data_IF_428036954381
#
_entry.id   IF_428036954381
#
_cell.length_a   1.000
_cell.length_b   1.000
_cell.length_c   1.000
_cell.angle_alpha   90.00
_cell.angle_beta   90.00
_cell.angle_gamma   90.00
#
_symmetry.space_group_name_H-M   'P 1'
#
loop_
_entity.id
_entity.type
_entity.pdbx_description
1 polymer ?
#
# COMPACT_ATOMS: atom_id res chain seq x y z
N UNK A 1 22.04 10.71 -26.12
CA UNK A 1 21.27 11.60 -24.81
C UNK A 1 20.79 11.97 -24.82
N UNK A 2 19.83 11.83 -25.10
CA UNK A 2 17.76 12.13 -24.97
C UNK A 2 17.23 11.08 -23.57
N UNK A 3 17.62 10.17 -23.75
CA UNK A 3 16.77 8.68 -23.22
C UNK A 3 16.93 9.08 -21.16
N UNK A 4 17.95 10.05 -21.26
CA UNK A 4 18.51 10.18 -19.49
C UNK A 4 17.72 11.09 -19.09
N UNK A 5 17.47 12.01 -19.89
CA UNK A 5 16.57 13.35 -19.31
C UNK A 5 15.18 12.77 -18.78
N UNK A 6 14.62 11.66 -19.55
CA UNK A 6 13.32 11.34 -19.70
C UNK A 6 13.45 10.94 -18.51
N UNK A 7 14.33 9.77 -18.42
CA UNK A 7 14.57 8.82 -16.85
C UNK A 7 14.29 9.37 -15.40
N UNK A 8 14.92 10.77 -15.80
CA UNK A 8 15.57 12.14 -14.47
C UNK A 8 13.79 12.62 -14.23
N UNK A 9 13.40 13.32 -15.16
CA UNK A 9 12.42 13.57 -15.31
C UNK A 9 10.99 12.67 -14.41
N UNK A 10 10.86 11.54 -14.89
CA UNK A 10 10.14 10.68 -14.37
C UNK A 10 10.07 10.25 -12.81
N UNK A 11 11.75 9.94 -12.53
CA UNK A 11 12.22 10.08 -11.27
C UNK A 11 12.03 11.17 -10.28
N UNK A 12 11.82 12.75 -11.15
CA UNK A 12 12.02 13.42 -10.01
C UNK A 12 10.39 13.72 -9.88
N UNK A 13 9.79 13.18 -10.68
CA UNK A 13 7.88 13.43 -10.18
C UNK A 13 7.63 11.97 -9.74
N UNK A 14 8.21 11.38 -9.59
CA UNK A 14 7.73 10.41 -8.66
C UNK A 14 8.40 10.45 -7.20
N UNK A 15 9.83 10.66 -6.94
CA UNK A 15 10.48 11.39 -5.40
C UNK A 15 9.23 12.34 -5.00
N UNK A 16 9.09 13.22 -5.68
CA UNK A 16 7.82 14.50 -5.97
C UNK A 16 6.78 13.95 -5.32
N UNK A 17 5.97 12.67 -5.48
CA UNK A 17 4.75 12.67 -4.98
C UNK A 17 5.15 11.15 -4.03
N UNK A 18 6.06 10.50 -3.92
CA UNK A 18 6.29 9.45 -3.02
C UNK A 18 7.29 9.62 -2.22
N UNK A 19 7.92 10.68 -1.82
CA UNK A 19 9.05 11.10 -0.55
C UNK A 19 9.00 12.18 -0.38
N UNK A 20 8.39 13.38 -1.14
CA UNK A 20 8.53 15.09 -1.29
C UNK A 20 10.42 15.34 -1.48
N UNK A 21 10.74 14.45 -2.37
CA UNK A 21 11.88 14.28 -2.75
C UNK A 21 13.05 14.14 -1.27
N UNK A 22 12.77 12.89 -0.84
CA UNK A 22 13.31 12.27 0.65
C UNK A 22 13.19 12.95 1.57
N UNK A 23 12.54 13.82 2.07
CA UNK A 23 12.43 14.68 3.11
C UNK A 23 11.17 14.52 4.17
N UNK A 24 10.11 13.62 3.65
CA UNK A 24 8.97 12.99 4.20
C UNK A 24 8.80 11.91 4.22
N UNK A 25 9.40 10.81 5.62
CA UNK A 25 9.44 9.65 5.84
C UNK A 25 7.71 8.87 6.13
N UNK A 26 7.28 9.82 6.39
CA UNK A 26 5.55 9.48 6.26
C UNK A 26 5.05 9.14 5.22
N UNK A 27 5.35 10.03 4.41
CA UNK A 27 4.62 10.00 2.79
C UNK A 27 5.09 8.63 2.21
N UNK A 28 6.29 8.39 2.55
CA UNK A 28 7.58 7.33 1.69
C UNK A 28 6.42 5.71 2.52
N UNK A 29 6.22 6.02 3.72
CA UNK A 29 5.29 4.61 4.50
C UNK A 29 4.35 4.52 4.36
N UNK A 30 3.31 5.62 3.93
CA UNK A 30 2.18 5.47 3.41
C UNK A 30 2.07 4.78 1.75
N UNK A 31 3.02 5.23 1.41
CA UNK A 31 3.22 4.61 -0.03
C UNK A 31 3.99 3.32 -0.41
N UNK A 32 4.35 2.99 0.37
CA UNK A 32 5.29 1.49 0.22
C UNK A 32 3.43 0.44 0.93
N UNK A 33 2.88 1.04 2.04
CA UNK A 33 1.73 0.49 2.25
C UNK A 33 0.80 0.45 1.07
N UNK A 34 0.74 1.35 0.69
CA UNK A 34 -0.62 1.47 -1.05
C UNK A 34 0.24 0.71 -1.38
N UNK A 35 1.24 0.36 -1.75
CA UNK A 35 1.74 -0.42 -3.06
C UNK A 35 1.54 -1.93 -2.70
N UNK A 36 1.68 -1.93 -1.57
CA UNK A 36 1.58 -3.46 -0.95
C UNK A 36 0.46 -3.95 -0.61
N UNK A 37 -0.55 -3.10 -0.39
CA UNK A 37 -2.03 -3.67 -0.98
C UNK A 37 -2.23 -3.64 -2.19
N UNK A 38 -1.81 -3.03 -3.02
CA UNK A 38 -2.00 -3.25 -4.57
C UNK A 38 -1.33 -4.15 -4.67
N UNK A 39 -0.18 -4.85 -4.58
CA UNK A 39 0.40 -6.26 -5.14
C UNK A 39 -0.53 -7.56 -4.17
N UNK A 40 -0.76 -7.39 -3.09
CA UNK A 40 -1.60 -8.14 -2.31
C UNK A 40 -3.23 -8.15 -3.34
N UNK A 41 -3.97 -7.29 -3.54
CA UNK A 41 -5.25 -7.53 -3.91
C UNK A 41 -4.37 -7.85 -5.44
N UNK A 42 -3.59 -7.72 -6.54
CA UNK A 42 -3.77 -8.07 -7.40
C UNK A 42 -3.46 -9.91 -7.45
N UNK A 43 -2.48 -10.10 -6.28
CA UNK A 43 -2.47 -11.82 -6.42
C UNK A 43 -3.36 -12.12 -5.80
N UNK A 44 -4.63 -11.41 -4.69
CA UNK A 44 -6.17 -12.18 -4.11
C UNK A 44 -6.69 -12.32 -5.50
N UNK A 45 -6.78 -12.00 -6.52
CA UNK A 45 -7.98 -11.73 -7.79
C UNK A 45 -7.56 -13.27 -7.98
N UNK A 46 -6.45 -12.93 -8.80
CA UNK A 46 -5.20 -13.85 -9.65
C UNK A 46 -4.97 -15.28 -9.02
N UNK A 47 -4.98 -15.69 -8.02
CA UNK A 47 -4.68 -16.84 -7.29
C UNK A 47 -5.09 -17.32 -6.70
N UNK A 48 -5.55 -18.79 -7.22
CA UNK A 48 -6.92 -19.62 -6.89
C UNK A 48 -6.70 -19.66 -5.10
N UNK A 49 -5.61 -19.70 -4.96
CA UNK A 49 -5.32 -20.58 -3.42
C UNK A 49 -5.12 -19.37 -2.34
N UNK A 50 -5.19 -17.76 -2.81
CA UNK A 50 -5.90 -17.05 -2.03
C UNK A 50 -6.69 -17.50 -1.11
N UNK A 51 -7.75 -18.20 -0.75
CA UNK A 51 -8.78 -18.69 0.01
C UNK A 51 -8.05 -19.25 1.14
N UNK A 52 -6.73 -20.12 1.16
CA UNK A 52 -6.33 -20.46 2.67
C UNK A 52 -5.45 -20.16 3.74
N UNK A 53 -5.60 -18.24 3.47
CA UNK A 53 -5.02 -17.37 3.81
C UNK A 53 -5.57 -16.23 4.62
N UNK A 54 -6.40 -16.28 4.08
CA UNK A 54 -8.12 -15.83 4.28
C UNK A 54 -9.00 -16.58 5.54
N UNK A 55 -9.22 -16.32 6.72
CA UNK A 55 -9.90 -16.37 7.42
C UNK A 55 -11.65 -15.66 7.03
N UNK A 56 -12.40 -16.79 6.42
CA UNK A 56 -13.49 -16.53 5.78
C UNK A 56 -14.36 -16.03 7.34
N UNK A 57 -14.73 -14.69 7.35
CA UNK A 57 -15.66 -14.23 8.64
C UNK A 57 -16.75 -14.75 8.45
N UNK A 58 -16.94 -15.55 8.97
CA UNK A 58 -19.13 -15.74 8.94
C UNK A 58 -19.58 -14.92 9.01
N UNK A 59 -20.72 -14.92 8.15
CA UNK A 59 -21.74 -13.69 7.72
C UNK A 59 -22.58 -13.61 8.98
N UNK A 60 -22.06 -12.84 9.93
CA UNK A 60 -23.10 -12.84 11.41
C UNK A 60 -23.50 -11.35 11.02
N UNK A 61 -24.77 -11.49 12.03
CA UNK A 61 -25.53 -10.02 12.20
C UNK A 61 -24.38 -9.13 12.89
N UNK A 62 -23.57 -9.55 14.04
CA UNK A 62 -22.45 -8.93 14.30
C UNK A 62 -21.58 -8.31 13.60
N UNK A 63 -20.67 -9.32 12.40
CA UNK A 63 -19.95 -9.04 11.61
C UNK A 63 -20.54 -8.13 10.98
N UNK A 64 -21.82 -8.28 10.48
CA UNK A 64 -22.65 -7.45 9.08
C UNK A 64 -22.92 -6.21 9.74
N UNK A 65 -23.18 -5.94 10.97
CA UNK A 65 -23.08 -4.48 12.06
C UNK A 65 -21.80 -4.08 12.07
N UNK A 66 -20.93 -4.19 12.26
CA UNK A 66 -19.32 -3.92 12.58
C UNK A 66 -18.87 -3.19 11.26
N UNK A 67 -19.07 -4.19 10.21
CA UNK A 67 -18.77 -3.79 9.12
C UNK A 67 -19.28 -2.77 8.48
N UNK A 68 -20.36 -2.47 8.82
CA UNK A 68 -21.89 -1.51 7.98
C UNK A 68 -21.09 -0.19 8.84
N UNK A 69 -20.90 -0.02 10.23
CA UNK A 69 -20.46 1.09 10.74
C UNK A 69 -18.85 1.17 10.58
N UNK A 70 -18.07 0.80 10.16
CA UNK A 70 -16.74 1.10 10.00
C UNK A 70 -16.70 1.75 8.36
N UNK A 71 -17.90 0.79 7.50
CA UNK A 71 -17.78 1.38 6.20
C UNK A 71 -18.20 3.20 6.13
N UNK A 72 -19.22 3.08 6.94
CA UNK A 72 -20.26 4.66 7.40
C UNK A 72 -19.05 5.63 7.80
N UNK A 73 -18.84 5.25 8.51
CA UNK A 73 -17.37 6.00 9.15
C UNK A 73 -16.09 6.63 8.12
N UNK A 74 -16.24 5.84 7.54
CA UNK A 74 -15.06 5.38 5.99
C UNK A 74 -15.74 6.86 5.48
N UNK A 75 -16.89 6.27 4.75
CA UNK A 75 -17.66 7.51 3.88
C UNK A 75 -17.72 8.77 4.64
N UNK A 76 -17.99 8.91 6.03
CA UNK A 76 -17.84 10.31 6.36
C UNK A 76 -16.73 10.86 7.10
N UNK A 77 -15.45 10.20 7.01
CA UNK A 77 -14.33 10.62 6.95
C UNK A 77 -13.75 11.54 5.11
N UNK A 78 -14.42 10.50 4.20
CA UNK A 78 -13.82 10.91 3.19
C UNK A 78 -14.52 12.28 2.50
N UNK A 79 -15.72 12.28 3.08
CA UNK A 79 -16.87 13.62 2.72
C UNK A 79 -16.34 14.60 3.72
N UNK A 80 -16.34 14.17 4.69
CA UNK A 80 -15.58 15.55 5.74
C UNK A 80 -13.96 15.75 5.36
N UNK A 81 -12.83 15.23 4.66
CA UNK A 81 -12.02 15.70 4.17
C UNK A 81 -12.12 16.14 2.47
N UNK A 82 -13.18 15.71 2.14
CA UNK A 82 -13.40 16.44 0.78
C UNK A 82 -13.66 17.89 1.01
N UNK A 83 -14.78 17.99 2.19
CA UNK A 83 -15.70 19.14 1.85
C UNK A 83 -14.31 20.38 2.30
N UNK A 84 -13.71 20.24 3.96
CA UNK A 84 -12.80 20.80 4.35
C UNK A 84 -11.24 20.97 3.96
N UNK A 85 -11.41 20.04 2.66
CA UNK A 85 -10.25 20.38 1.88
C UNK A 85 -9.09 20.80 2.49
N UNK A 86 -8.79 20.06 2.97
CA UNK A 86 -7.13 20.14 3.99
C UNK A 86 -5.86 19.15 3.23
N UNK A 87 -5.29 19.91 2.45
CA UNK A 87 -4.38 19.08 1.74
C UNK A 87 -3.65 18.24 2.46
N UNK A 88 -3.42 18.48 3.99
CA UNK A 88 -2.06 17.75 4.88
C UNK A 88 -2.93 16.35 4.91
N UNK A 89 -4.44 16.29 4.81
CA UNK A 89 -4.94 14.96 5.04
C UNK A 89 -5.26 14.38 3.80
N UNK A 90 -5.10 14.70 2.74
CA UNK A 90 -5.46 13.90 1.57
C UNK A 90 -4.81 12.28 1.34
N UNK A 91 -3.20 12.88 1.93
CA UNK A 91 -2.55 10.83 2.21
C UNK A 91 -3.00 10.26 3.16
N UNK A 92 -3.94 10.72 4.30
CA UNK A 92 -4.25 10.52 5.27
C UNK A 92 -5.94 9.41 4.67
N UNK A 93 -6.45 10.37 3.84
CA UNK A 93 -7.88 9.32 3.33
C UNK A 93 -7.35 8.24 2.16
N UNK A 94 -6.36 8.93 1.13
CA UNK A 94 -5.81 7.50 0.59
C UNK A 94 -5.00 6.34 1.33
N UNK A 95 -4.61 6.43 2.33
CA UNK A 95 -4.44 5.61 3.35
C UNK A 95 -5.23 4.74 3.57
N UNK A 96 -6.62 5.22 4.20
CA UNK A 96 -7.53 4.89 4.94
C UNK A 96 -8.41 4.17 3.81
N UNK A 97 -8.47 4.78 2.41
CA UNK A 97 -9.49 3.88 1.35
C UNK A 97 -8.85 3.18 1.15
N UNK A 98 -7.51 2.86 0.87
CA UNK A 98 -6.60 1.54 0.47
C UNK A 98 -6.89 0.33 1.47
N UNK A 99 -6.74 0.66 2.50
CA UNK A 99 -7.03 -0.44 3.77
C UNK A 99 -8.66 -0.77 3.55
N UNK A 100 -9.34 0.26 3.55
CA UNK A 100 -11.15 -0.23 3.72
C UNK A 100 -10.89 -0.96 2.54
N UNK A 101 -10.65 -0.46 1.03
CA UNK A 101 -10.94 -1.31 -0.39
C UNK A 101 -10.11 -2.55 0.20
N UNK A 102 -8.99 -2.96 0.63
CA UNK A 102 -8.43 -4.46 1.09
C UNK A 102 -9.13 -4.92 1.69
N UNK A 103 -9.95 -4.48 3.31
CA UNK A 103 -10.55 -5.14 3.68
C UNK A 103 -12.48 -5.85 2.93
N UNK A 104 -12.99 -5.06 2.32
CA UNK A 104 -13.87 -5.21 1.41
C UNK A 104 -13.94 -6.40 0.31
N UNK A 105 -12.26 -6.11 -0.53
CA UNK A 105 -12.43 -6.81 -1.32
C UNK A 105 -11.98 -8.48 -1.35
N UNK A 106 -11.39 -8.34 -0.18
CA UNK A 106 -10.32 -9.66 0.08
C UNK A 106 -10.92 -10.37 1.37
N UNK A 107 -12.24 -10.09 1.91
CA UNK A 107 -12.55 -10.12 3.33
C UNK A 107 -12.10 -10.52 4.50
N UNK A 108 -10.16 -10.42 4.80
CA UNK A 108 -9.34 -10.74 5.06
C UNK A 108 -9.31 -9.34 6.33
N UNK A 109 -9.64 -9.25 7.29
CA UNK A 109 -9.67 -8.25 8.24
C UNK A 109 -8.72 -8.90 9.01
N UNK A 110 -8.26 -10.13 9.28
CA UNK A 110 -6.63 -10.28 10.32
C UNK A 110 -5.92 -9.50 9.46
N UNK A 111 -5.32 -9.44 8.41
CA UNK A 111 -4.82 -9.43 7.40
C UNK A 111 -3.74 -10.37 7.40
N UNK A 112 -4.32 -11.15 7.68
CA UNK A 112 -3.22 -12.91 7.06
C UNK A 112 -2.56 -12.64 6.10
N UNK A 113 -3.56 -12.46 4.79
CA UNK A 113 -3.18 -12.56 3.48
C UNK A 113 -1.95 -11.25 2.65
N UNK A 114 -2.12 -10.18 3.38
CA UNK A 114 -1.41 -8.79 3.21
C UNK A 114 -0.03 -9.01 4.08
N UNK A 115 0.31 -10.06 5.31
CA UNK A 115 1.41 -10.20 5.77
C UNK A 115 2.08 -11.54 5.31
N UNK A 116 1.48 -12.09 4.71
CA UNK A 116 2.09 -13.32 4.22
C UNK A 116 3.01 -12.39 2.69
N UNK A 117 2.22 -11.82 2.11
CA UNK A 117 3.04 -11.27 0.76
C UNK A 117 4.01 -10.65 1.22
N UNK A 118 3.72 -9.84 2.60
CA UNK A 118 4.96 -9.10 3.01
C UNK A 118 6.15 -9.77 2.85
N UNK A 119 6.48 -10.78 3.03
CA UNK A 119 7.31 -11.78 2.97
C UNK A 119 8.20 -11.45 1.69
N UNK A 120 9.36 -10.99 1.53
CA UNK A 120 10.22 -11.05 0.09
C UNK A 120 10.33 -12.02 -0.57
N UNK A 121 10.18 -13.40 0.28
CA UNK A 121 10.30 -14.58 -0.82
C UNK A 121 8.99 -15.43 -1.27
N UNK A 122 7.70 -14.37 -0.91
CA UNK A 122 6.43 -15.06 -1.11
C UNK A 122 6.48 -15.15 -2.65
N UNK A 123 7.26 -14.34 -3.89
CA UNK A 123 6.69 -14.55 -4.79
C UNK A 123 7.62 -15.48 -5.35
N UNK A 124 8.25 -16.69 -4.85
CA UNK A 124 8.82 -17.62 -5.40
C UNK A 124 8.24 -19.20 -4.97
N UNK A 125 7.19 -18.73 -4.43
CA UNK A 125 5.78 -20.31 -4.41
C UNK A 125 4.67 -19.80 -5.45
N UNK A 126 4.90 -18.71 -6.44
CA UNK A 126 4.42 -18.23 -7.59
C UNK A 126 4.79 -19.09 -8.83
N UNK A 127 3.37 -19.07 -9.26
CA UNK A 127 3.81 -19.95 -10.82
C UNK A 127 4.14 -19.04 -11.50
N UNK A 128 5.11 -19.39 -12.79
CA UNK A 128 5.67 -18.53 -13.54
C UNK A 128 4.59 -17.69 -14.69
N UNK A 129 4.25 -16.88 -14.54
CA UNK A 129 3.95 -15.88 -15.37
C UNK A 129 3.62 -14.61 -15.63
N UNK A 130 2.75 -13.76 -16.08
CA UNK A 130 2.45 -12.44 -15.89
C UNK A 130 2.13 -11.58 -14.92
N UNK A 131 1.61 -12.59 -13.66
CA UNK A 131 1.55 -12.08 -12.42
C UNK A 131 2.75 -11.62 -11.74
N UNK A 132 3.60 -12.50 -12.09
CA UNK A 132 4.77 -13.08 -10.93
C UNK A 132 5.67 -11.71 -11.82
N UNK A 133 5.51 -11.03 -13.07
CA UNK A 133 6.59 -10.16 -13.30
C UNK A 133 6.01 -9.10 -12.98
N UNK A 134 4.34 -8.87 -12.81
CA UNK A 134 3.78 -7.52 -11.90
C UNK A 134 4.37 -7.49 -10.80
N UNK A 135 4.01 -8.65 -9.96
CA UNK A 135 4.84 -8.85 -8.42
C UNK A 135 5.98 -7.96 -8.48
N UNK A 136 7.08 -9.16 -8.76
CA UNK A 136 8.67 -8.44 -9.02
C UNK A 136 8.35 -6.95 -9.32
N UNK A 137 7.68 -6.30 -10.31
CA UNK A 137 7.92 -4.92 -10.50
C UNK A 137 7.68 -4.11 -9.37
N UNK A 138 6.16 -4.53 -8.23
CA UNK A 138 5.97 -4.06 -7.66
C UNK A 138 6.65 -4.15 -6.50
N UNK A 139 7.15 -5.40 -5.95
CA UNK A 139 8.31 -5.15 -4.85
C UNK A 139 9.68 -4.79 -5.39
N UNK A 140 10.21 -4.67 -6.28
CA UNK A 140 11.23 -3.46 -6.51
C UNK A 140 11.32 -1.97 -6.66
N UNK A 141 9.42 -1.68 -6.86
CA UNK A 141 9.51 0.09 -6.55
C UNK A 141 9.20 -0.28 -5.05
N UNK A 142 8.42 -0.93 -4.25
CA UNK A 142 8.30 -0.78 -2.84
C UNK A 142 9.96 -1.10 -2.12
N UNK A 143 10.78 -2.04 -2.51
CA UNK A 143 12.45 -1.92 -2.44
C UNK A 143 13.07 -0.92 -2.56
N UNK A 144 12.78 -0.09 -3.76
CA UNK A 144 13.21 1.57 -3.91
C UNK A 144 12.53 2.88 -2.78
N UNK A 145 11.37 2.68 -2.49
CA UNK A 145 10.87 3.20 -1.47
C UNK A 145 11.10 2.49 -0.11
N UNK A 146 12.06 1.86 0.12
CA UNK A 146 12.53 1.43 1.49
C UNK A 146 13.72 2.17 1.49
N UNK A 147 14.56 2.18 0.55
CA UNK A 147 15.77 3.02 0.13
C UNK A 147 15.41 4.01 0.54
N UNK A 148 14.44 4.85 -0.21
CA UNK A 148 13.72 6.24 0.57
C UNK A 148 13.72 6.27 1.61
N UNK A 149 12.88 6.01 2.27
CA UNK A 149 12.91 5.45 3.43
C UNK A 149 13.60 6.25 4.58
N UNK A 150 14.87 5.00 4.57
CA UNK A 150 16.09 4.92 4.90
C UNK A 150 16.39 5.99 4.92
N UNK A 151 16.85 6.97 3.73
CA UNK A 151 17.93 8.02 3.39
C UNK A 151 16.61 9.29 4.10
N UNK A 152 15.88 9.24 3.70
CA UNK A 152 14.70 10.47 4.46
C UNK A 152 14.87 10.25 6.24
N UNK A 153 14.63 9.02 6.50
CA UNK A 153 15.01 9.31 8.03
C UNK A 153 16.27 9.22 8.52
N UNK A 154 17.26 9.25 8.16
CA UNK A 154 18.89 9.57 8.19
C UNK A 154 18.78 11.47 7.87
N UNK A 155 18.22 11.63 6.75
CA UNK A 155 18.04 13.36 6.33
C UNK A 155 17.57 13.87 7.51
N UNK A 156 16.57 13.50 8.26
CA UNK A 156 15.64 14.30 9.34
C UNK A 156 16.00 13.83 10.99
N UNK A 157 17.37 13.18 10.91
CA UNK A 157 17.86 12.74 12.17
C UNK A 157 17.29 12.02 13.26
N UNK A 158 16.19 11.14 12.64
CA UNK A 158 15.52 10.25 13.27
C UNK A 158 16.12 8.79 13.53
N UNK A 159 17.24 8.79 12.81
CA UNK A 159 18.27 7.79 13.04
C UNK A 159 19.59 8.45 13.05
N UNK A 160 20.43 8.33 13.87
CA UNK A 160 21.38 9.01 14.34
C UNK A 160 22.32 7.68 13.49
N UNK A 161 23.55 7.86 13.00
CA UNK A 161 24.60 7.54 12.77
C UNK A 161 25.56 7.27 14.17
N UNK A 162 25.48 6.48 14.63
CA UNK A 162 26.36 6.29 15.99
C UNK A 162 27.68 6.51 15.29
#
# INVERSE_FOLDING_TARGET
>A
MANNSKLKTVKHGFDKITSAHSTNWKLVFVWIIVFEIIASLIEFFYIENSSQYTIKIEHTLTTEIILGILVTLFIWFCIYNIIFTNRVYINRLLFIGVIASYFILTGDFTLGFLLQNLNPLHFFDLEFGLIFIIEIVLKLVILYLIYQFIKTLKNNNIIKDN
#
